data_IF_993403556445
#
_entry.id   IF_993403556445
#
_cell.length_a   1.000
_cell.length_b   1.000
_cell.length_c   1.000
_cell.angle_alpha   90.00
_cell.angle_beta   90.00
_cell.angle_gamma   90.00
#
_symmetry.space_group_name_H-M   'P 1'
#
loop_
_entity.id
_entity.type
_entity.pdbx_description
1 polymer ?
#
# COMPACT_ATOMS: atom_id res chain seq x y z
N UNK A 1 2.63 -6.00 20.64
CA UNK A 1 3.87 -5.26 20.14
C UNK A 1 3.78 -4.68 18.61
N UNK A 2 3.93 -5.24 17.96
CA UNK A 2 3.72 -4.95 16.54
C UNK A 2 3.22 -3.49 15.78
N UNK A 3 1.81 -3.33 17.19
CA UNK A 3 0.74 -2.19 17.04
C UNK A 3 1.27 -0.85 17.34
N UNK A 4 2.10 -0.51 18.27
CA UNK A 4 3.07 0.31 19.41
C UNK A 4 4.48 0.42 18.13
N UNK A 5 5.12 -0.34 17.55
CA UNK A 5 5.97 -0.26 16.28
C UNK A 5 5.56 0.58 15.48
N UNK A 6 4.12 0.36 14.45
CA UNK A 6 3.60 0.47 13.61
C UNK A 6 3.33 2.44 13.61
N UNK A 7 2.47 2.21 14.90
CA UNK A 7 2.14 4.14 15.36
C UNK A 7 3.89 4.74 15.92
N UNK A 8 4.85 4.08 16.33
CA UNK A 8 5.82 4.60 15.93
C UNK A 8 6.40 5.56 15.10
N UNK A 9 6.95 4.44 13.69
CA UNK A 9 7.20 4.41 12.24
C UNK A 9 6.23 5.09 11.90
N UNK A 10 4.86 5.38 11.93
CA UNK A 10 3.98 6.54 11.39
C UNK A 10 4.67 7.82 11.59
N UNK A 11 4.43 8.11 12.99
CA UNK A 11 4.81 9.49 13.84
C UNK A 11 6.58 9.94 13.28
N UNK A 12 7.76 8.86 12.99
CA UNK A 12 8.76 9.06 13.11
C UNK A 12 8.67 9.88 11.30
N UNK A 13 7.80 8.82 10.46
CA UNK A 13 7.75 9.08 9.23
C UNK A 13 7.65 10.57 8.75
N UNK A 14 6.52 11.10 9.61
CA UNK A 14 6.08 12.05 9.28
C UNK A 14 6.46 13.36 10.05
N UNK A 15 7.12 13.44 10.80
CA UNK A 15 8.38 14.44 11.39
C UNK A 15 9.58 14.74 10.20
N UNK A 16 9.40 16.45 10.62
CA UNK A 16 10.10 17.38 9.19
C UNK A 16 11.73 16.52 9.47
N UNK A 17 12.43 16.33 10.63
CA UNK A 17 13.54 16.29 10.45
C UNK A 17 14.18 14.80 10.24
N UNK A 18 13.45 13.99 10.02
CA UNK A 18 13.74 12.65 9.23
C UNK A 18 13.45 12.91 7.32
N UNK A 19 14.83 12.30 7.03
CA UNK A 19 15.18 13.22 5.99
C UNK A 19 14.27 11.71 4.74
N UNK A 20 13.67 11.94 3.68
CA UNK A 20 13.08 10.79 2.66
C UNK A 20 13.69 9.92 2.49
N UNK A 21 15.06 10.32 2.11
CA UNK A 21 16.60 9.16 1.61
C UNK A 21 16.68 8.64 2.95
N UNK A 22 16.20 8.63 3.83
CA UNK A 22 16.45 7.67 4.97
C UNK A 22 15.64 7.01 5.39
N UNK A 23 14.46 7.25 5.33
CA UNK A 23 13.27 6.26 5.15
C UNK A 23 13.15 5.35 4.09
N UNK A 24 14.01 5.87 2.40
CA UNK A 24 13.63 4.78 1.70
C UNK A 24 14.94 3.57 2.39
N UNK A 25 16.09 4.20 1.99
CA UNK A 25 16.91 3.17 2.36
C UNK A 25 17.06 2.66 3.64
N UNK A 26 17.10 3.20 4.94
CA UNK A 26 16.88 2.11 6.07
C UNK A 26 15.23 1.80 6.56
N UNK A 27 14.43 2.83 6.38
CA UNK A 27 13.09 2.02 7.04
C UNK A 27 12.07 1.21 6.28
N UNK A 28 12.15 1.09 4.87
CA UNK A 28 11.29 0.88 4.31
C UNK A 28 11.75 -0.98 3.91
N UNK A 29 12.82 -1.06 3.56
CA UNK A 29 13.30 -2.78 3.05
C UNK A 29 12.68 -3.36 4.77
N UNK A 30 12.87 -2.87 5.94
CA UNK A 30 12.59 -3.88 7.31
C UNK A 30 11.06 -3.37 7.56
N UNK A 31 10.72 -2.28 7.20
CA UNK A 31 9.13 -2.00 6.85
C UNK A 31 8.11 -2.98 6.36
N UNK A 32 8.44 -3.55 4.93
CA UNK A 32 7.85 -4.30 4.19
C UNK A 32 8.36 -5.50 4.46
N UNK A 33 9.36 -5.97 4.57
CA UNK A 33 10.03 -7.14 4.91
C UNK A 33 9.02 -8.36 5.79
N UNK A 34 8.74 -7.39 7.46
CA UNK A 34 8.04 -7.40 8.66
C UNK A 34 6.33 -7.23 8.61
N UNK A 35 5.97 -6.49 8.11
CA UNK A 35 4.64 -5.78 8.25
C UNK A 35 3.97 -6.00 6.77
N UNK A 36 4.50 -6.31 5.97
CA UNK A 36 3.99 -6.81 4.81
C UNK A 36 3.88 -8.25 4.16
N UNK A 37 2.97 -8.74 5.44
CA UNK A 37 2.39 -10.47 5.32
C UNK A 37 1.07 -10.76 4.85
N UNK A 38 0.81 -12.04 4.66
CA UNK A 38 -0.72 -12.37 4.91
C UNK A 38 -1.64 -12.41 5.77
N UNK A 39 -0.86 -12.51 7.35
CA UNK A 39 -1.32 -12.33 8.58
C UNK A 39 -1.76 -11.49 9.07
N UNK A 40 -1.03 -9.85 8.58
CA UNK A 40 -1.10 -8.67 8.47
C UNK A 40 -2.55 -8.31 8.37
N UNK A 41 -2.93 -8.86 6.81
CA UNK A 41 -4.21 -9.11 6.42
C UNK A 41 -5.77 -9.28 7.25
N UNK A 42 -5.15 -10.38 7.58
CA UNK A 42 -6.36 -11.47 8.34
C UNK A 42 -6.76 -10.70 9.68
N UNK A 43 -6.00 -10.03 10.35
CA UNK A 43 -6.95 -9.22 11.35
C UNK A 43 -7.17 -7.99 11.36
N UNK A 44 -8.10 -7.09 10.87
CA UNK A 44 -8.74 -5.91 10.96
C UNK A 44 -7.81 -5.04 11.36
N UNK A 45 -7.58 -5.11 12.92
CA UNK A 45 -6.70 -3.99 13.76
C UNK A 45 -5.31 -3.25 12.61
N UNK A 46 -4.43 -4.83 12.84
CA UNK A 46 -3.66 -4.87 12.05
C UNK A 46 -3.26 -4.37 10.72
N UNK A 47 -4.49 -4.94 9.93
CA UNK A 47 -4.86 -3.92 8.69
C UNK A 47 -5.01 -3.00 8.47
N UNK A 48 -6.17 -1.79 9.31
CA UNK A 48 -5.92 -0.52 8.96
C UNK A 48 -5.09 0.00 9.35
N UNK A 49 -4.54 -0.74 10.44
CA UNK A 49 -3.24 0.36 11.60
C UNK A 49 -1.89 0.51 10.02
N UNK A 50 -1.69 -1.13 9.41
CA UNK A 50 -0.63 -0.98 7.98
C UNK A 50 -0.65 -0.05 6.76
N UNK A 51 -2.08 0.33 6.67
CA UNK A 51 -2.06 0.42 5.63
C UNK A 51 -2.76 2.31 6.16
N UNK A 52 -3.07 2.65 6.64
CA UNK A 52 -2.44 4.28 7.53
C UNK A 52 -1.59 4.32 7.86
N UNK A 53 0.01 3.57 8.13
CA UNK A 53 1.12 3.86 8.52
C UNK A 53 1.45 4.16 6.66
N UNK A 54 1.44 2.94 5.87
CA UNK A 54 1.64 2.98 4.48
C UNK A 54 1.76 4.38 3.83
N UNK A 55 0.05 4.73 3.87
CA UNK A 55 -0.32 6.13 3.19
C UNK A 55 0.72 7.64 4.12
N UNK A 56 0.58 6.90 5.38
CA UNK A 56 1.66 8.24 5.83
C UNK A 56 3.20 8.18 5.35
N UNK A 57 3.47 6.85 5.03
CA UNK A 57 5.12 6.94 4.88
C UNK A 57 5.28 7.77 2.97
N UNK A 58 3.92 7.46 2.23
CA UNK A 58 4.03 7.70 0.78
C UNK A 58 3.50 9.06 0.77
N UNK A 59 2.61 9.72 1.95
CA UNK A 59 3.11 11.54 2.08
C UNK A 59 4.64 11.99 1.88
N UNK A 60 5.66 11.06 2.61
CA UNK A 60 7.12 11.35 2.82
C UNK A 60 8.00 11.14 1.78
N UNK A 61 7.97 10.02 1.33
CA UNK A 61 8.69 9.54 0.63
C UNK A 61 8.01 9.15 -1.16
N UNK A 62 7.45 10.03 -1.59
CA UNK A 62 6.46 9.95 -2.90
C UNK A 62 5.36 8.86 -2.95
N UNK A 63 4.22 8.87 -3.64
CA UNK A 63 3.56 7.30 -4.24
C UNK A 63 4.27 6.64 -4.94
N UNK A 64 4.92 6.53 -5.85
CA UNK A 64 5.18 5.74 -6.64
C UNK A 64 6.76 4.65 -5.59
N UNK A 65 7.38 5.22 -5.20
CA UNK A 65 8.26 4.70 -4.43
C UNK A 65 7.36 3.39 -3.45
N UNK A 66 6.49 3.46 -2.88
CA UNK A 66 5.57 2.64 -2.54
C UNK A 66 4.92 2.25 -3.03
N UNK A 67 4.51 2.24 -4.32
CA UNK A 67 3.37 1.38 -5.47
C UNK A 67 3.93 0.20 -6.27
N UNK A 68 5.14 1.00 -6.29
CA UNK A 68 6.32 0.05 -7.25
C UNK A 68 6.83 -1.12 -6.35
N UNK A 69 6.76 -1.04 -4.83
CA UNK A 69 6.84 -1.97 -3.54
C UNK A 69 5.71 -2.98 -3.92
N UNK A 70 4.89 -2.57 -4.04
CA UNK A 70 3.21 -3.57 -3.73
C UNK A 70 2.38 -3.74 -4.91
N UNK A 71 2.62 -3.33 -5.82
CA UNK A 71 2.23 -3.70 -6.98
C UNK A 71 1.96 -4.70 -7.77
N UNK A 72 2.90 -5.58 -7.46
CA UNK A 72 2.98 -7.24 -8.00
C UNK A 72 2.50 -7.64 -6.97
N UNK A 73 2.06 -7.50 -5.55
CA UNK A 73 1.02 -7.98 -5.13
C UNK A 73 -0.14 -8.27 -5.08
N UNK A 74 -0.42 -6.78 -5.32
CA UNK A 74 -1.84 -7.38 -6.50
C UNK A 74 -2.75 -8.92 -7.18
N UNK A 75 -1.40 -9.62 -7.42
CA UNK A 75 -1.46 -10.61 -7.78
C UNK A 75 -1.27 -11.99 -7.04
N UNK A 76 -1.31 -12.06 -5.78
CA UNK A 76 -0.88 -12.32 -4.52
C UNK A 76 -2.38 -13.41 -4.54
N UNK A 77 -2.12 -14.80 -4.36
CA UNK A 77 -3.31 -15.64 -4.32
C UNK A 77 -4.11 -16.14 -2.89
N UNK A 78 -4.12 -15.22 -2.14
CA UNK A 78 -4.76 -14.57 -0.52
C UNK A 78 -5.45 -13.29 -1.01
N UNK A 79 -6.93 -13.46 -1.46
CA UNK A 79 -7.45 -12.35 -1.75
C UNK A 79 -7.70 -11.55 -0.39
N UNK A 80 -7.46 -11.42 1.01
CA UNK A 80 -7.33 -10.83 1.83
C UNK A 80 -6.14 -9.42 1.76
N UNK A 81 -5.10 -10.30 0.92
CA UNK A 81 -3.56 -10.05 1.13
C UNK A 81 -3.74 -8.87 -0.34
N UNK A 82 -4.33 -9.45 -1.23
CA UNK A 82 -4.92 -8.41 -2.28
C UNK A 82 -5.65 -7.28 -2.26
N UNK A 83 -6.60 -7.03 -1.04
CA UNK A 83 -7.67 -6.29 -0.69
C UNK A 83 -6.87 -5.61 -0.16
N UNK A 84 -5.33 -5.02 1.30
CA UNK A 84 -5.21 -4.74 1.82
C UNK A 84 -4.65 -3.73 1.19
N UNK A 85 -3.28 -4.58 -0.14
CA UNK A 85 -2.53 -3.62 -1.40
C UNK A 85 -3.42 -2.72 -1.58
N UNK A 86 -4.77 -3.25 -2.56
CA UNK A 86 -6.18 -2.39 -3.14
C UNK A 86 -6.29 -1.10 -2.94
N UNK A 87 -6.51 -1.23 -1.28
CA UNK A 87 -7.04 -0.25 -0.38
C UNK A 87 -6.12 0.83 -0.13
N UNK A 88 -4.65 0.01 -0.06
CA UNK A 88 -3.54 0.75 0.39
C UNK A 88 -2.96 1.73 -0.99
N UNK A 89 -3.09 1.43 -2.33
CA UNK A 89 -2.53 1.98 -3.36
C UNK A 89 -4.02 3.07 -3.66
N UNK A 90 -5.22 2.86 -3.59
CA UNK A 90 -6.45 3.42 -3.95
C UNK A 90 -6.39 4.77 -2.89
N UNK A 91 -6.10 4.60 -1.67
CA UNK A 91 -5.41 5.98 -0.85
C UNK A 91 -4.36 6.35 -0.95
N UNK A 92 -3.21 6.21 -1.29
CA UNK A 92 -2.09 6.46 -1.41
C UNK A 92 -2.54 7.32 -3.14
N UNK A 93 -3.08 6.98 -4.05
CA UNK A 93 -3.33 7.30 -5.29
C UNK A 93 -4.53 8.76 -4.93
N UNK A 94 -5.42 8.74 -4.13
CA UNK A 94 -6.45 9.77 -3.77
C UNK A 94 -5.97 10.63 -3.04
N UNK A 95 -4.77 10.50 -2.54
CA UNK A 95 -4.33 11.39 -1.85
C UNK A 95 -3.29 12.49 -2.13
N UNK A 96 -2.64 11.63 -2.84
CA UNK A 96 -1.51 12.20 -3.68
C UNK A 96 -1.19 12.11 -5.20
N UNK A 97 -2.44 11.93 -5.86
CA UNK A 97 -2.13 11.53 -7.04
C UNK A 97 -1.99 10.49 -7.88
N UNK A 98 -1.89 10.94 -9.50
CA UNK A 98 -0.86 10.25 -9.99
C UNK A 98 0.18 10.83 -10.82
N UNK A 99 0.88 11.93 -10.36
CA UNK A 99 1.56 13.02 -11.44
C UNK A 99 2.83 11.96 -11.54
N UNK A 100 3.21 11.45 -10.50
CA UNK A 100 4.60 10.14 -10.41
C UNK A 100 4.43 9.08 -10.35
N UNK A 101 3.33 8.64 -11.47
CA UNK A 101 3.39 7.17 -12.05
C UNK A 101 3.91 6.98 -13.51
N UNK A 102 4.91 6.22 -13.68
CA UNK A 102 5.37 6.27 -14.64
C UNK A 102 4.39 5.46 -16.12
N UNK A 103 4.40 5.13 -17.35
CA UNK A 103 3.99 3.78 -17.70
C UNK A 103 4.21 2.83 -17.83
N UNK A 104 4.93 2.50 -17.42
CA UNK A 104 5.16 0.86 -16.98
C UNK A 104 4.37 0.91 -15.16
N UNK A 105 4.57 1.40 -14.87
CA UNK A 105 4.01 1.55 -13.36
C UNK A 105 2.32 1.31 -13.29
N UNK A 106 2.19 2.57 -14.36
CA UNK A 106 0.57 2.34 -14.55
C UNK A 106 0.01 0.98 -15.55
N UNK A 107 0.59 0.74 -16.34
CA UNK A 107 0.42 -0.67 -16.65
C UNK A 107 0.58 -2.15 -15.96
N UNK A 108 1.40 -2.24 -14.82
CA UNK A 108 1.58 -3.15 -13.85
C UNK A 108 0.01 -2.63 -12.52
N UNK A 109 -0.52 -1.64 -12.62
CA UNK A 109 -1.55 -1.27 -11.85
C UNK A 109 -2.57 -1.83 -12.68
N UNK A 110 -2.63 -1.73 -13.77
CA UNK A 110 -4.19 -2.20 -14.81
C UNK A 110 -4.25 -2.99 -14.54
N UNK A 111 -2.82 -3.95 -15.22
CA UNK A 111 -2.81 -5.63 -15.08
C UNK A 111 -2.95 -6.26 -13.29
N UNK A 112 -2.76 -6.07 -12.52
CA UNK A 112 -2.97 -6.45 -11.10
C UNK A 112 -3.85 -5.81 -10.79
N UNK A 113 -4.64 -4.60 -10.74
CA UNK A 113 -6.46 -4.56 -10.60
C UNK A 113 -7.14 -5.31 -11.51
N UNK A 114 -7.00 -5.58 -12.76
CA UNK A 114 -7.98 -6.03 -13.67
C UNK A 114 -7.41 -8.22 -12.86
N UNK A 115 -6.44 -8.32 -12.58
CA UNK A 115 -6.33 -9.64 -11.84
C UNK A 115 -7.21 -9.84 -10.54
N UNK A 116 -6.64 -9.03 -9.97
CA UNK A 116 -7.46 -8.90 -8.63
C UNK A 116 -9.19 -8.84 -8.44
N UNK A 117 -9.51 -8.27 -9.50
CA UNK A 117 -11.05 -7.97 -9.86
C UNK A 117 -11.82 -9.29 -10.26
N UNK A 118 -10.96 -10.23 -11.09
CA UNK A 118 -11.29 -11.45 -12.00
C UNK A 118 -11.20 -12.03 -10.82
N UNK A 119 -10.70 -12.67 -9.85
CA UNK A 119 -10.66 -13.73 -9.03
C UNK A 119 -11.28 -13.15 -7.61
N UNK A 120 -11.44 -12.21 -7.01
CA UNK A 120 -12.42 -12.03 -6.02
C UNK A 120 -13.45 -12.77 -6.28
N UNK A 121 -13.43 -13.80 -5.05
CA UNK A 121 -14.86 -14.34 -4.63
C UNK A 121 -15.90 -14.02 -4.26
N UNK A 122 -15.92 -13.00 -3.27
CA UNK A 122 -17.51 -11.93 -2.63
C UNK A 122 -16.87 -10.33 -3.44
N UNK A 123 -18.13 -9.63 -4.02
CA UNK A 123 -18.45 -8.29 -4.41
C UNK A 123 -18.11 -7.53 -3.42
N UNK A 124 -16.59 -6.63 -3.30
CA UNK A 124 -16.17 -6.16 -2.09
C UNK A 124 -15.86 -4.46 -3.08
N UNK A 125 -16.59 -3.70 -2.32
CA UNK A 125 -16.56 -2.17 -2.81
C UNK A 125 -14.91 -1.59 -2.75
N UNK A 126 -14.13 -2.33 -1.82
CA UNK A 126 -12.60 -2.09 -2.08
C UNK A 126 -12.16 -1.91 -3.56
N UNK A 127 -12.99 -3.26 -4.24
CA UNK A 127 -12.34 -3.76 -5.48
C UNK A 127 -13.18 -2.76 -6.92
N UNK A 128 -14.00 -2.23 -6.26
CA UNK A 128 -14.59 -1.49 -7.03
C UNK A 128 -14.26 0.10 -7.28
N UNK A 129 -14.41 0.53 -6.03
CA UNK A 129 -13.31 1.96 -6.16
C UNK A 129 -12.05 2.04 -6.54
N UNK A 130 -11.17 0.53 -6.21
CA UNK A 130 -9.92 0.60 -7.21
C UNK A 130 -10.04 0.87 -8.72
N UNK A 131 -10.91 0.36 -9.36
CA UNK A 131 -11.53 -0.01 -10.26
C UNK A 131 -11.92 1.64 -11.04
N UNK A 132 -13.12 1.98 -10.45
CA UNK A 132 -13.55 3.46 -10.87
C UNK A 132 -12.37 4.29 -10.87
N UNK A 133 -11.57 4.47 -9.97
CA UNK A 133 -9.97 5.54 -9.71
C UNK A 133 -9.23 5.55 -10.97
N UNK A 134 -8.95 4.96 -11.75
CA UNK A 134 -8.52 4.53 -12.41
C UNK A 134 -8.96 3.74 -14.28
N UNK A 135 -10.17 4.17 -14.21
CA UNK A 135 -10.45 3.97 -15.37
C UNK A 135 -11.58 5.46 -16.07
#
# INVERSE_FOLDING_TARGET
>A
MKKIVLKVVKQCCGTDGVEPSYIKEEVLPHFFRHFWNHRMALDRRNYRQLVDTTVEIANKVEAAEIIHRIVDDLKDENEAYRKMVMETIEKIMSNLGAAQIDSRLEEQLIDGILYAFQEQTTEDLVMLNGFDSHA
#
